data_IF_413612125812
#
_entry.id   IF_413612125812
#
_cell.length_a   1.000
_cell.length_b   1.000
_cell.length_c   1.000
_cell.angle_alpha   90.00
_cell.angle_beta   90.00
_cell.angle_gamma   90.00
#
_symmetry.space_group_name_H-M   'P 1'
#
loop_
_entity.id
_entity.type
_entity.pdbx_description
1 polymer ?
#
# COMPACT_ATOMS: atom_id res chain seq x y z
N UNK A 1 -21.60 83.26 4.41
CA UNK A 1 -21.19 82.39 5.58
C UNK A 1 -20.97 81.12 5.49
N UNK A 2 -20.09 80.40 5.98
CA UNK A 2 -19.48 79.22 5.77
C UNK A 2 -21.13 78.21 6.22
N UNK A 3 -21.08 77.28 6.02
CA UNK A 3 -21.93 76.41 5.91
C UNK A 3 -21.40 74.80 6.45
N UNK A 4 -21.15 74.20 7.79
CA UNK A 4 -20.54 73.53 8.14
C UNK A 4 -20.60 71.77 7.78
N UNK A 5 -19.98 71.19 7.55
CA UNK A 5 -19.50 69.75 7.32
C UNK A 5 -20.86 68.79 7.62
N UNK A 6 -21.28 68.24 7.36
CA UNK A 6 -21.87 66.95 7.77
C UNK A 6 -21.39 65.66 6.72
N UNK A 7 -20.46 65.20 7.64
CA UNK A 7 -20.16 63.52 7.23
C UNK A 7 -21.18 62.62 7.46
N UNK A 8 -21.81 62.43 6.88
CA UNK A 8 -22.81 61.16 6.63
C UNK A 8 -21.96 60.41 6.78
N UNK A 9 -21.94 59.53 8.30
CA UNK A 9 -21.37 58.23 8.27
C UNK A 9 -22.02 56.80 7.27
N UNK A 10 -21.11 56.14 6.76
CA UNK A 10 -21.32 55.35 6.19
C UNK A 10 -21.82 53.93 6.82
N UNK A 11 -22.81 52.99 6.92
CA UNK A 11 -22.70 52.05 7.40
C UNK A 11 -21.65 51.08 6.77
N UNK A 12 -21.11 50.57 8.13
CA UNK A 12 -20.09 49.65 7.91
C UNK A 12 -20.77 48.55 7.52
N UNK A 13 -21.39 48.04 6.73
CA UNK A 13 -21.94 46.69 6.55
C UNK A 13 -21.06 45.59 6.67
N UNK A 14 -20.81 45.20 7.83
CA UNK A 14 -20.33 43.78 8.31
C UNK A 14 -21.08 42.65 7.94
N UNK A 15 -20.78 42.59 6.18
CA UNK A 15 -21.13 41.53 5.87
C UNK A 15 -20.85 39.73 6.82
N UNK A 16 -20.93 39.15 7.95
CA UNK A 16 -20.66 38.76 8.12
C UNK A 16 -20.35 37.63 7.40
N UNK A 17 -19.25 37.21 7.47
CA UNK A 17 -18.28 35.59 6.35
C UNK A 17 -18.70 34.73 7.29
N UNK A 18 -20.21 34.05 7.45
CA UNK A 18 -20.63 33.38 8.24
C UNK A 18 -20.10 31.82 7.38
N UNK A 19 -18.78 31.68 8.33
CA UNK A 19 -18.37 30.23 8.12
C UNK A 19 -18.13 29.06 7.12
N UNK A 20 -17.64 29.45 5.67
CA UNK A 20 -17.07 28.00 5.12
C UNK A 20 -16.95 26.59 5.57
N UNK A 21 -17.68 26.38 6.39
CA UNK A 21 -16.93 25.21 6.91
C UNK A 21 -18.16 24.52 7.26
N UNK A 22 -19.60 24.46 6.98
CA UNK A 22 -20.78 23.70 7.03
C UNK A 22 -21.90 24.21 5.83
N UNK A 23 -22.10 22.68 4.97
CA UNK A 23 -22.52 23.31 3.21
C UNK A 23 -23.92 23.95 3.73
N UNK A 24 -24.19 24.93 2.88
CA UNK A 24 -25.33 25.81 2.71
C UNK A 24 -26.86 24.98 2.68
N UNK A 25 -27.55 25.02 3.82
CA UNK A 25 -28.99 24.11 3.92
C UNK A 25 -29.72 23.66 2.72
N UNK A 26 -28.98 24.07 1.80
CA UNK A 26 -30.10 23.46 0.25
C UNK A 26 -28.67 22.10 0.06
N UNK A 27 -27.64 22.58 -0.19
CA UNK A 27 -27.01 21.70 -0.59
C UNK A 27 -26.70 20.21 0.63
N UNK A 28 -27.34 20.43 1.98
CA UNK A 28 -26.95 19.05 2.79
C UNK A 28 -28.74 18.92 2.33
N UNK A 29 -30.12 19.18 1.79
CA UNK A 29 -30.97 18.70 1.21
C UNK A 29 -30.81 18.13 0.23
N UNK A 30 -30.05 18.55 -1.02
CA UNK A 30 -29.55 18.27 -2.02
C UNK A 30 -28.67 16.87 -1.49
N UNK A 31 -27.92 16.26 -0.89
CA UNK A 31 -27.54 15.22 -0.49
C UNK A 31 -27.95 13.94 0.18
N UNK A 32 -29.04 14.53 0.97
CA UNK A 32 -30.01 14.01 1.76
C UNK A 32 -31.10 13.28 0.63
N UNK A 33 -31.62 13.82 -0.61
CA UNK A 33 -32.43 13.62 -1.46
C UNK A 33 -31.90 12.84 -2.84
N UNK A 34 -30.25 12.70 -2.48
CA UNK A 34 -29.49 11.53 -3.18
C UNK A 34 -29.74 10.15 -2.46
N UNK A 35 -30.27 9.01 -3.31
CA UNK A 35 -30.06 7.56 -2.60
C UNK A 35 -28.67 7.05 -3.05
N UNK A 36 -27.84 7.89 -3.34
CA UNK A 36 -26.74 7.15 -3.98
C UNK A 36 -25.48 7.03 -2.84
N UNK A 37 -24.96 5.93 -2.34
CA UNK A 37 -24.02 6.17 -1.14
C UNK A 37 -22.94 6.71 -1.84
N UNK A 38 -22.26 7.98 -0.79
CA UNK A 38 -20.92 8.35 -1.02
C UNK A 38 -19.76 7.19 -1.19
N UNK A 39 -19.67 7.19 -2.66
CA UNK A 39 -18.41 6.01 -2.81
C UNK A 39 -17.22 6.87 -2.23
N UNK A 40 -16.70 7.29 -1.34
CA UNK A 40 -15.42 7.66 -0.72
C UNK A 40 -14.49 6.37 0.17
N UNK A 41 -13.68 5.74 -1.26
CA UNK A 41 -13.13 4.55 -1.05
C UNK A 41 -12.10 5.24 0.26
N UNK A 42 -12.07 4.97 1.24
CA UNK A 42 -10.67 5.17 2.04
C UNK A 42 -9.61 4.67 1.58
N UNK A 43 -9.21 3.51 0.60
CA UNK A 43 -7.68 3.25 0.14
C UNK A 43 -7.88 4.38 -1.14
N UNK A 44 -8.47 5.24 -1.43
CA UNK A 44 -8.52 6.02 -2.27
C UNK A 44 -7.14 7.29 -2.29
N UNK A 45 -7.86 7.33 0.07
CA UNK A 45 -6.34 8.19 0.39
C UNK A 45 -5.09 7.44 0.50
N UNK A 46 -4.86 7.55 -0.99
CA UNK A 46 -3.17 6.59 -0.51
C UNK A 46 -2.23 7.17 0.01
N UNK A 47 -2.00 6.65 1.14
CA UNK A 47 -1.21 7.25 2.18
C UNK A 47 0.49 7.05 1.53
N UNK A 48 1.36 7.98 0.96
CA UNK A 48 2.39 7.23 0.15
C UNK A 48 3.52 6.84 0.63
N UNK A 49 3.30 7.10 2.29
CA UNK A 49 4.09 5.64 2.99
C UNK A 49 3.99 4.39 2.51
N UNK A 50 2.43 3.95 2.26
CA UNK A 50 2.22 3.00 1.92
C UNK A 50 2.26 1.95 0.46
N UNK A 51 2.89 3.21 -0.74
CA UNK A 51 3.25 2.80 -2.18
C UNK A 51 3.98 2.44 -2.48
N UNK A 52 4.07 1.21 -2.83
CA UNK A 52 4.86 0.61 -3.31
C UNK A 52 5.51 1.02 -4.28
N UNK A 53 7.17 0.84 -4.49
CA UNK A 53 8.07 1.56 -5.32
C UNK A 53 9.04 1.04 -5.85
N UNK A 54 9.22 0.50 -7.60
CA UNK A 54 9.87 -0.16 -8.33
C UNK A 54 11.18 0.63 -7.83
N UNK A 55 11.92 -0.38 -7.51
CA UNK A 55 13.88 -0.35 -7.37
C UNK A 55 14.02 -1.33 -8.72
N UNK A 56 15.20 -0.26 -9.32
CA UNK A 56 16.07 -0.87 -10.29
C UNK A 56 16.95 -1.69 -9.97
N UNK A 57 17.22 -2.21 -9.14
CA UNK A 57 18.11 -3.38 -8.03
C UNK A 57 17.40 -4.00 -7.25
N UNK A 58 17.62 -4.77 -6.89
CA UNK A 58 17.22 -5.96 -5.76
C UNK A 58 18.61 -6.13 -5.04
N UNK A 59 18.93 -5.39 -4.25
CA UNK A 59 20.27 -5.73 -3.39
C UNK A 59 19.94 -6.92 -2.54
N UNK A 60 20.43 -8.33 -3.27
CA UNK A 60 20.07 -9.71 -2.37
C UNK A 60 21.27 -9.52 -0.99
N UNK A 61 22.45 -8.54 -0.91
CA UNK A 61 23.46 -8.67 -0.31
C UNK A 61 23.43 -8.08 1.25
N UNK A 62 22.14 -7.89 1.60
CA UNK A 62 21.81 -7.02 2.93
C UNK A 62 20.59 -7.48 3.59
N UNK A 63 20.20 -9.51 3.74
CA UNK A 63 19.69 -9.76 4.79
C UNK A 63 20.57 -11.27 4.52
N UNK A 64 21.60 -10.95 5.42
CA UNK A 64 21.94 -12.72 6.27
C UNK A 64 20.56 -13.47 6.19
N UNK A 65 20.83 -14.36 5.16
CA UNK A 65 20.29 -15.92 5.39
C UNK A 65 18.71 -15.80 5.71
N UNK A 66 17.94 -14.54 5.15
CA UNK A 66 16.59 -14.63 4.75
C UNK A 66 16.32 -15.38 3.16
N UNK A 67 17.33 -15.99 2.20
CA UNK A 67 16.47 -16.67 1.45
C UNK A 67 15.52 -17.67 1.57
N UNK A 68 14.42 -16.77 1.38
CA UNK A 68 13.30 -17.81 1.60
C UNK A 68 13.24 -19.10 2.64
N UNK A 69 13.90 -18.29 3.60
CA UNK A 69 14.58 -19.58 4.85
C UNK A 69 13.77 -20.84 5.36
N UNK A 70 14.33 -21.65 4.93
CA UNK A 70 13.32 -23.04 5.41
C UNK A 70 13.95 -23.00 7.02
N UNK A 71 12.95 -22.41 8.12
CA UNK A 71 13.30 -21.89 9.16
C UNK A 71 13.30 -23.44 10.05
N UNK A 72 14.39 -22.77 10.89
CA UNK A 72 15.19 -23.76 11.79
C UNK A 72 14.56 -24.96 11.83
N UNK A 73 13.13 -25.24 12.45
CA UNK A 73 12.60 -26.52 12.56
C UNK A 73 12.57 -27.46 11.43
N UNK A 74 12.49 -26.68 9.93
CA UNK A 74 12.36 -27.49 8.72
C UNK A 74 14.05 -28.23 8.15
N UNK A 75 14.63 -27.11 8.78
CA UNK A 75 16.42 -27.21 8.56
C UNK A 75 16.97 -28.72 9.48
N UNK A 76 16.10 -29.04 10.82
CA UNK A 76 16.90 -29.89 11.49
C UNK A 76 15.90 -31.20 11.30
N UNK A 77 14.70 -31.32 10.33
CA UNK A 77 13.52 -32.34 10.48
C UNK A 77 14.26 -32.64 9.45
N UNK A 78 14.90 -31.93 8.02
CA UNK A 78 15.16 -32.82 7.12
C UNK A 78 16.32 -34.15 6.87
N UNK A 79 17.15 -33.91 8.01
CA UNK A 79 18.29 -34.80 7.75
C UNK A 79 17.80 -35.56 8.97
N UNK A 80 16.74 -35.85 9.97
CA UNK A 80 16.06 -36.79 10.55
C UNK A 80 14.84 -37.94 9.51
N UNK A 81 14.04 -36.83 8.38
CA UNK A 81 13.14 -37.47 8.13
C UNK A 81 14.03 -38.84 6.62
N UNK A 82 15.24 -38.15 6.27
CA UNK A 82 16.11 -39.17 5.07
C UNK A 82 16.29 -40.42 6.35
N UNK A 83 16.10 -40.51 7.13
CA UNK A 83 16.33 -41.92 7.75
C UNK A 83 15.72 -42.48 8.32
N UNK A 84 14.55 -41.64 8.44
CA UNK A 84 13.35 -42.23 9.70
C UNK A 84 12.14 -42.55 8.44
N UNK A 85 12.40 -42.10 7.27
CA UNK A 85 10.87 -42.15 6.38
C UNK A 85 11.07 -42.29 5.01
N UNK A 86 11.15 -43.47 4.81
CA UNK A 86 11.48 -44.04 3.36
C UNK A 86 10.93 -43.26 2.17
N UNK A 87 9.75 -42.28 1.98
CA UNK A 87 9.46 -41.64 1.20
C UNK A 87 10.44 -40.64 1.01
N UNK A 88 11.23 -40.37 1.69
CA UNK A 88 12.54 -38.84 1.67
C UNK A 88 13.88 -39.79 1.78
N UNK A 89 13.99 -41.53 0.92
CA UNK A 89 15.41 -42.16 0.64
C UNK A 89 15.67 -41.51 -1.09
N UNK A 90 15.98 -40.49 -1.17
CA UNK A 90 16.52 -39.83 -2.52
C UNK A 90 17.91 -38.79 -2.27
N UNK A 91 18.46 -38.73 -3.23
CA UNK A 91 19.61 -38.05 -3.22
C UNK A 91 19.14 -36.54 -3.28
N UNK A 92 19.94 -35.85 -2.60
CA UNK A 92 19.90 -34.70 -2.89
C UNK A 92 20.62 -33.57 -4.08
N UNK A 93 19.45 -33.06 -5.19
CA UNK A 93 19.92 -32.87 -6.43
C UNK A 93 20.02 -31.27 -6.35
N UNK A 94 20.84 -30.32 -6.60
CA UNK A 94 20.63 -29.16 -6.74
C UNK A 94 20.10 -28.64 -8.35
N UNK A 95 19.60 -27.45 -8.61
CA UNK A 95 18.94 -26.81 -10.09
C UNK A 95 19.91 -27.08 -10.76
N UNK A 96 21.59 -26.92 -10.36
CA UNK A 96 22.25 -27.19 -11.10
C UNK A 96 22.77 -28.64 -12.02
N UNK A 97 22.37 -29.42 -11.46
CA UNK A 97 22.77 -30.72 -11.70
C UNK A 97 21.46 -31.35 -12.35
N UNK A 98 20.46 -30.40 -11.98
CA UNK A 98 19.19 -31.51 -12.82
C UNK A 98 19.43 -30.79 -14.27
N UNK A 99 19.67 -29.47 -14.52
CA UNK A 99 19.99 -28.76 -16.15
C UNK A 99 20.88 -29.95 -16.88
N UNK A 100 21.85 -30.04 -15.94
CA UNK A 100 22.89 -30.97 -16.73
C UNK A 100 22.63 -32.30 -17.28
N UNK A 101 22.05 -32.62 -16.54
CA UNK A 101 21.09 -34.36 -16.50
C UNK A 101 20.32 -34.35 -17.59
N UNK A 102 19.23 -33.25 -17.90
CA UNK A 102 18.46 -33.02 -18.79
C UNK A 102 18.97 -33.00 -20.04
N UNK A 103 19.74 -32.09 -19.70
CA UNK A 103 20.98 -31.86 -21.05
C UNK A 103 21.72 -33.09 -22.14
N UNK A 104 22.01 -34.28 -21.21
CA UNK A 104 22.93 -34.96 -21.71
C UNK A 104 21.59 -36.06 -21.96
N UNK A 105 20.58 -36.14 -21.86
CA UNK A 105 19.43 -37.22 -22.03
C UNK A 105 19.22 -36.71 -23.44
N UNK A 106 19.13 -35.56 -24.02
CA UNK A 106 18.79 -35.12 -25.48
C UNK A 106 20.22 -35.92 -26.71
N UNK A 107 21.28 -36.28 -25.84
CA UNK A 107 22.44 -36.51 -27.14
C UNK A 107 22.45 -37.74 -27.17
N UNK A 108 21.63 -38.34 -26.74
CA UNK A 108 21.40 -40.25 -27.37
C UNK A 108 20.25 -40.74 -28.08
#
# INVERSE_FOLDING_TARGET
RRIVVSSRAAPHVQTYELCIMAGSFSQELEDLLNPLPKFADPEDDADEATKARVVERFDEDDEEDVGVGVGSLRKRNSSLLLDTDRRYEGKPVSRKELLMDVGESDKE
#
